data_IF_798083338026
#
_entry.id   IF_798083338026
#
_cell.length_a   1.000
_cell.length_b   1.000
_cell.length_c   1.000
_cell.angle_alpha   90.00
_cell.angle_beta   90.00
_cell.angle_gamma   90.00
#
_symmetry.space_group_name_H-M   'P 1'
#
loop_
_entity.id
_entity.type
_entity.pdbx_description
1 polymer ?
#
# COMPACT_ATOMS: atom_id res chain seq x y z
N UNK A 1 6.72 3.42 -65.83
CA UNK A 1 7.76 3.03 -65.19
C UNK A 1 8.05 3.58 -63.95
N UNK A 2 8.37 3.68 -62.78
CA UNK A 2 8.67 4.32 -61.48
C UNK A 2 7.55 5.83 -61.23
N UNK A 3 7.03 6.38 -59.93
CA UNK A 3 7.26 5.38 -58.55
C UNK A 3 8.29 6.43 -57.76
N UNK A 4 7.59 6.91 -56.63
CA UNK A 4 7.77 7.56 -55.76
C UNK A 4 6.93 8.78 -55.37
N UNK A 5 6.48 8.68 -53.89
CA UNK A 5 7.12 8.15 -52.75
C UNK A 5 7.43 9.46 -51.76
N UNK A 6 6.00 9.64 -50.64
CA UNK A 6 6.67 10.94 -49.70
C UNK A 6 5.34 11.51 -49.44
N UNK A 7 4.51 11.55 -48.39
CA UNK A 7 4.80 11.34 -46.71
C UNK A 7 3.59 11.18 -46.05
N UNK A 8 3.45 9.88 -45.63
CA UNK A 8 2.76 9.97 -44.50
C UNK A 8 3.44 10.48 -43.11
N UNK A 9 2.53 11.61 -43.15
CA UNK A 9 2.92 12.37 -41.80
C UNK A 9 2.21 11.30 -40.34
N UNK A 10 3.39 11.02 -40.18
CA UNK A 10 3.56 10.48 -38.65
C UNK A 10 3.06 11.54 -37.60
N UNK A 11 2.00 11.47 -37.36
CA UNK A 11 0.97 11.82 -36.36
C UNK A 11 1.85 11.60 -34.84
N UNK A 12 3.00 12.26 -34.40
CA UNK A 12 3.18 12.11 -33.60
C UNK A 12 2.32 12.13 -32.26
N UNK A 13 1.58 11.34 -31.97
CA UNK A 13 1.17 11.25 -30.64
C UNK A 13 1.50 12.01 -30.17
N UNK A 14 1.12 13.54 -29.37
CA UNK A 14 1.56 14.09 -28.39
C UNK A 14 1.37 13.45 -27.48
N UNK A 15 2.66 12.95 -26.57
CA UNK A 15 2.07 11.89 -25.07
C UNK A 15 0.82 12.38 -24.96
N UNK A 16 -0.30 12.04 -23.92
CA UNK A 16 -1.23 12.84 -22.83
C UNK A 16 -0.13 13.84 -22.02
N UNK A 17 -0.84 15.01 -22.02
CA UNK A 17 -0.16 15.92 -20.80
C UNK A 17 -0.23 15.61 -19.57
N UNK A 18 0.68 14.98 -19.49
CA UNK A 18 1.30 14.12 -18.05
C UNK A 18 0.34 15.08 -16.51
N UNK A 19 -0.65 14.28 -16.57
CA UNK A 19 -1.76 14.49 -15.19
C UNK A 19 -1.03 15.31 -14.60
N UNK A 20 -1.30 16.30 -13.81
CA UNK A 20 -0.67 17.49 -12.68
C UNK A 20 -0.61 16.72 -11.56
N UNK A 21 0.12 17.49 -10.99
CA UNK A 21 0.97 16.49 -9.36
C UNK A 21 -0.12 16.64 -8.61
N UNK A 22 -0.72 15.70 -7.59
CA UNK A 22 -1.42 15.64 -6.72
C UNK A 22 -1.35 17.14 -5.72
N UNK A 23 -2.46 17.58 -5.24
CA UNK A 23 -2.19 18.82 -4.35
C UNK A 23 -1.87 18.02 -2.81
N UNK A 24 -1.40 18.74 -1.53
CA UNK A 24 -1.54 18.23 -0.44
C UNK A 24 -3.00 17.70 -0.01
N UNK A 25 -4.28 18.26 -0.57
CA UNK A 25 -5.76 18.04 0.41
C UNK A 25 -5.82 16.70 -0.92
N UNK A 26 -6.06 16.57 -1.61
CA UNK A 26 -5.55 14.88 -2.53
C UNK A 26 -4.87 14.26 -2.05
N UNK A 27 -3.96 14.11 -1.28
CA UNK A 27 -3.15 13.31 -0.55
C UNK A 27 -3.67 12.82 0.50
N UNK A 28 -4.33 13.81 1.46
CA UNK A 28 -4.77 13.57 2.52
C UNK A 28 -6.08 12.98 2.22
N UNK A 29 -7.05 12.70 1.10
CA UNK A 29 -7.76 12.52 0.67
C UNK A 29 -7.79 10.83 0.68
N UNK A 30 -6.70 10.58 0.10
CA UNK A 30 -6.19 9.04 -0.33
C UNK A 30 -6.08 8.51 0.96
N UNK A 31 -6.16 8.85 2.14
CA UNK A 31 -5.29 8.72 3.17
C UNK A 31 -6.57 7.33 3.63
N UNK A 32 -6.43 6.20 3.85
CA UNK A 32 -7.50 5.66 4.71
C UNK A 32 -6.87 4.88 6.37
N UNK A 33 -8.04 5.45 6.74
CA UNK A 33 -8.02 5.25 8.71
C UNK A 33 -8.24 3.94 9.23
N UNK A 34 -8.06 3.47 10.11
CA UNK A 34 -8.06 2.05 10.99
C UNK A 34 -9.52 1.88 10.76
N UNK A 35 -10.22 2.93 11.42
CA UNK A 35 -11.69 2.72 11.80
C UNK A 35 -11.94 2.25 10.49
N UNK A 36 -12.11 2.39 9.37
CA UNK A 36 -12.57 2.56 7.98
C UNK A 36 -11.91 0.77 7.53
N UNK A 37 -10.85 0.77 7.67
CA UNK A 37 -10.44 -0.41 7.51
C UNK A 37 -10.94 -1.74 8.61
N UNK A 38 -11.44 -1.71 9.55
CA UNK A 38 -11.95 -1.85 10.78
C UNK A 38 -13.57 -2.46 10.33
N UNK A 39 -13.89 -1.43 9.69
CA UNK A 39 -15.27 -1.25 9.06
C UNK A 39 -15.26 -2.40 7.89
N UNK A 40 -14.37 -2.36 7.33
CA UNK A 40 -14.60 -2.97 5.66
C UNK A 40 -13.79 -4.52 5.66
N UNK A 41 -13.06 -4.84 7.11
CA UNK A 41 -12.33 -5.81 6.81
C UNK A 41 -12.89 -7.36 6.83
N UNK A 42 -14.04 -7.55 6.55
CA UNK A 42 -14.58 -8.90 6.91
C UNK A 42 -15.93 -8.56 5.27
N UNK A 43 -15.37 -7.23 4.54
CA UNK A 43 -15.92 -7.02 3.55
C UNK A 43 -14.96 -7.52 2.02
N UNK A 44 -15.64 -8.17 0.71
CA UNK A 44 -14.66 -8.43 -0.27
C UNK A 44 -13.96 -7.83 -0.99
N UNK A 45 -14.53 -6.62 -0.82
CA UNK A 45 -14.20 -5.43 -1.55
C UNK A 45 -12.89 -5.03 -1.05
N UNK A 46 -12.65 -5.35 0.17
CA UNK A 46 -11.43 -4.60 0.88
C UNK A 46 -10.30 -4.40 -0.10
N UNK A 47 -9.75 -5.09 -0.72
CA UNK A 47 -8.56 -5.12 -1.34
C UNK A 47 -8.78 -4.63 -2.70
N UNK A 48 -9.80 -4.16 -3.37
CA UNK A 48 -9.70 -3.21 -4.77
C UNK A 48 -10.04 -1.53 -3.64
N UNK A 49 -10.65 -1.77 -2.49
CA UNK A 49 -11.03 -0.60 -2.11
C UNK A 49 -9.64 0.27 -1.30
N UNK A 50 -8.26 -0.72 -0.89
CA UNK A 50 -7.48 -0.07 -0.31
C UNK A 50 -6.48 -0.27 -1.45
N UNK A 51 -6.32 -0.53 -2.69
CA UNK A 51 -5.00 -0.97 -3.55
C UNK A 51 -4.56 0.80 -3.84
N UNK A 52 -3.13 1.43 -3.54
CA UNK A 52 -3.47 2.77 -3.83
C UNK A 52 -3.45 3.43 -2.92
N UNK A 53 -4.51 3.17 -1.76
CA UNK A 53 -4.85 4.62 -0.92
C UNK A 53 -3.14 4.49 -0.24
N UNK A 54 -3.18 5.62 0.37
CA UNK A 54 -2.30 6.08 1.48
C UNK A 54 -2.88 5.56 2.85
N UNK A 55 -2.08 5.06 3.95
CA UNK A 55 -1.79 5.26 5.35
C UNK A 55 -1.02 5.90 5.96
N UNK A 56 -1.36 6.02 7.40
CA UNK A 56 -0.63 6.99 8.48
C UNK A 56 0.11 5.79 9.35
N UNK A 57 1.09 5.48 9.15
CA UNK A 57 2.23 4.23 10.07
C UNK A 57 2.08 5.01 11.33
N UNK A 58 2.37 4.35 12.20
CA UNK A 58 3.32 4.74 13.51
C UNK A 58 4.24 3.65 13.55
N UNK A 59 5.48 4.30 13.18
CA UNK A 59 6.95 3.54 13.28
C UNK A 59 7.63 3.42 14.29
N UNK A 60 7.29 4.30 15.48
CA UNK A 60 8.10 4.65 16.35
C UNK A 60 7.47 5.64 17.80
N UNK A 61 7.88 6.02 18.75
CA UNK A 61 7.48 6.87 19.81
C UNK A 61 7.51 8.25 19.24
N UNK A 62 5.55 8.71 18.89
CA UNK A 62 5.12 9.90 18.39
C UNK A 62 6.16 9.82 16.76
N UNK A 63 6.39 8.75 15.87
CA UNK A 63 6.82 9.25 14.89
C UNK A 63 5.72 8.27 13.53
N UNK A 64 5.28 9.43 12.78
CA UNK A 64 4.26 9.03 11.87
C UNK A 64 4.76 8.84 10.35
N UNK A 65 4.43 8.04 9.60
CA UNK A 65 4.68 8.16 8.31
C UNK A 65 3.50 7.91 7.05
N UNK A 66 3.36 8.42 6.23
CA UNK A 66 2.81 8.23 4.87
C UNK A 66 3.57 6.80 4.74
N UNK A 67 2.53 5.98 3.72
CA UNK A 67 2.79 4.85 2.84
C UNK A 67 1.87 4.61 1.56
N UNK A 68 2.39 3.98 0.81
CA UNK A 68 1.11 3.37 0.06
C UNK A 68 0.90 2.12 -0.23
N UNK A 69 -0.54 1.60 -0.05
CA UNK A 69 -1.13 0.43 -0.31
C UNK A 69 -0.87 -0.20 -1.36
N UNK A 70 -0.28 -1.54 -1.63
CA UNK A 70 -0.31 -2.47 -2.92
C UNK A 70 -1.54 -3.17 -2.72
N UNK A 71 -2.07 -3.44 -1.85
CA UNK A 71 -2.83 -4.73 -1.57
C UNK A 71 -2.85 -5.27 -0.07
N UNK A 72 -3.62 -6.36 -0.02
CA UNK A 72 -3.68 -6.60 1.22
C UNK A 72 -3.49 -8.31 0.86
N UNK A 73 -2.73 -9.22 2.44
CA UNK A 73 -2.37 -10.51 2.20
C UNK A 73 -2.34 -10.82 3.03
N UNK A 74 -3.15 -12.48 3.18
CA UNK A 74 -3.33 -13.78 3.98
C UNK A 74 -2.30 -14.79 4.30
N UNK A 75 -1.29 -14.23 3.63
CA UNK A 75 -0.12 -15.14 4.01
C UNK A 75 0.71 -14.76 3.48
N UNK A 76 2.13 -15.01 4.01
CA UNK A 76 3.46 -14.28 4.09
C UNK A 76 3.84 -14.49 2.35
N UNK A 77 4.51 -13.47 1.68
CA UNK A 77 4.66 -13.16 0.50
C UNK A 77 6.28 -14.38 0.45
N UNK A 78 7.15 -14.30 1.31
CA UNK A 78 8.67 -15.43 1.70
C UNK A 78 7.76 -16.41 1.52
N UNK A 79 7.37 -16.83 2.99
CA UNK A 79 7.34 -18.34 3.15
C UNK A 79 5.84 -18.64 2.62
N UNK A 80 5.10 -18.17 1.98
CA UNK A 80 3.56 -18.56 1.53
C UNK A 80 2.81 -19.09 2.31
N UNK A 81 3.37 -18.69 4.21
CA UNK A 81 2.42 -19.66 5.17
C UNK A 81 1.67 -18.74 5.65
N UNK A 82 0.31 -19.10 6.37
CA UNK A 82 -0.53 -18.22 6.67
C UNK A 82 -0.35 -17.52 7.71
N UNK A 83 -0.68 -16.27 7.89
CA UNK A 83 -0.22 -15.19 8.85
C UNK A 83 -1.18 -15.41 9.89
N UNK A 84 -0.89 -15.30 11.68
CA UNK A 84 -1.72 -15.65 12.55
C UNK A 84 -2.71 -14.28 12.60
N UNK A 85 -4.07 -14.78 13.05
CA UNK A 85 -5.12 -14.24 13.37
C UNK A 85 -4.29 -12.83 14.61
N UNK A 86 -4.96 -11.51 14.01
CA UNK A 86 -4.65 -10.31 15.61
C UNK A 86 -5.72 -10.09 15.50
N UNK A 87 -5.79 -9.29 17.14
CA UNK A 87 -6.40 -8.06 17.00
C UNK A 87 -6.64 -6.87 16.42
N UNK A 88 -7.79 -6.52 15.40
CA UNK A 88 -7.97 -5.36 14.73
C UNK A 88 -8.22 -3.74 15.69
N UNK A 89 -9.25 -4.41 16.28
CA UNK A 89 -10.27 -3.60 16.99
C UNK A 89 -11.02 -4.67 17.98
N UNK A 90 -11.15 -3.92 19.20
CA UNK A 90 -11.89 -4.75 20.43
C UNK A 90 -12.80 -5.68 19.79
N UNK A 91 -12.33 -6.79 19.84
CA UNK A 91 -13.56 -7.58 19.67
C UNK A 91 -13.66 -7.99 17.95
N UNK A 92 -12.64 -7.92 17.54
CA UNK A 92 -12.71 -7.88 15.96
C UNK A 92 -11.12 -8.68 15.36
N UNK A 93 -10.75 -9.79 14.97
CA UNK A 93 -9.64 -10.92 14.41
C UNK A 93 -9.91 -10.79 13.30
N UNK A 94 -8.22 -11.02 12.77
CA UNK A 94 -8.12 -10.70 11.03
C UNK A 94 -7.12 -11.39 11.45
N UNK A 95 -6.57 -12.03 10.09
CA UNK A 95 -5.27 -12.50 9.98
C UNK A 95 -4.77 -11.67 8.49
N UNK A 96 -6.03 -10.32 7.58
CA UNK A 96 -5.18 -9.58 7.11
C UNK A 96 -4.41 -8.92 7.45
N UNK A 97 -3.69 -8.57 6.32
CA UNK A 97 -2.08 -7.30 6.84
C UNK A 97 -2.14 -6.76 5.30
N UNK A 98 -1.67 -5.26 5.77
CA UNK A 98 -1.36 -4.78 4.58
C UNK A 98 -0.25 -4.91 3.81
N UNK A 99 -0.29 -5.09 2.39
CA UNK A 99 1.01 -4.93 1.50
C UNK A 99 1.55 -3.23 1.21
N UNK A 100 2.66 -2.89 1.84
CA UNK A 100 3.22 -1.64 1.66
C UNK A 100 4.21 -1.47 0.68
N UNK A 101 4.08 -0.19 -0.02
CA UNK A 101 5.19 0.11 -1.03
C UNK A 101 6.16 1.01 -0.11
N UNK A 102 7.38 0.59 0.31
CA UNK A 102 8.27 1.08 1.05
C UNK A 102 9.38 0.38 0.04
N UNK A 103 10.67 0.74 0.87
CA UNK A 103 12.37 0.42 0.03
C UNK A 103 12.31 -1.44 -0.37
N UNK A 104 11.67 -1.47 0.49
CA UNK A 104 11.21 -3.29 -0.01
C UNK A 104 9.83 -3.07 0.55
N UNK A 105 9.29 -4.21 -0.09
CA UNK A 105 7.61 -4.45 0.10
C UNK A 105 7.62 -4.64 1.53
N UNK A 106 6.71 -4.02 2.19
CA UNK A 106 6.48 -4.45 3.96
C UNK A 106 4.81 -4.93 4.01
N UNK A 107 4.98 -5.93 5.12
CA UNK A 107 3.74 -6.35 5.62
C UNK A 107 3.46 -5.67 6.72
N UNK A 108 1.86 -5.20 6.81
CA UNK A 108 2.04 -4.06 8.56
C UNK A 108 0.50 -4.59 8.86
N UNK A 109 0.31 -5.28 9.50
CA UNK A 109 -1.11 -5.50 10.71
C UNK A 109 -1.91 -3.91 10.55
N UNK A 110 -3.24 -3.94 9.95
CA UNK A 110 -4.28 -3.28 9.99
C UNK A 110 -4.50 -1.78 11.39
N UNK A 111 -4.17 -3.14 12.31
CA UNK A 111 -4.19 -2.41 13.59
C UNK A 111 -3.00 -1.01 13.77
N UNK A 112 -1.82 -1.51 13.66
CA UNK A 112 -0.76 -0.28 13.06
C UNK A 112 -0.98 1.05 12.07
N UNK A 113 -2.24 1.06 12.08
CA UNK A 113 -2.53 2.16 10.71
C UNK A 113 -3.29 3.43 12.01
N UNK A 114 -2.84 4.84 11.80
CA UNK A 114 -3.42 5.80 12.81
C UNK A 114 -4.66 6.17 12.33
N UNK A 115 -5.55 6.80 12.86
CA UNK A 115 -7.03 7.22 12.90
C UNK A 115 -7.00 8.55 12.60
N UNK A 116 -5.73 9.45 12.67
CA UNK A 116 -5.06 10.75 12.86
C UNK A 116 -5.42 10.92 11.41
N UNK A 117 -5.61 12.72 10.59
CA UNK A 117 -5.08 13.21 9.10
C UNK A 117 -3.74 12.98 9.26
N UNK A 118 -3.07 13.12 8.20
CA UNK A 118 -1.44 13.36 8.45
C UNK A 118 -1.48 14.89 8.09
N UNK A 119 -0.21 15.49 8.85
CA UNK A 119 -0.40 16.67 8.64
C UNK A 119 0.61 16.80 7.41
N UNK A 120 0.88 18.34 6.86
CA UNK A 120 1.33 19.09 6.15
C UNK A 120 2.93 18.73 6.10
N UNK A 121 3.67 18.52 6.85
CA UNK A 121 5.13 18.07 7.87
C UNK A 121 5.20 16.55 7.05
N UNK A 122 4.43 15.37 7.31
CA UNK A 122 4.33 14.35 7.45
C UNK A 122 4.21 14.01 5.68
N UNK A 123 3.33 15.01 5.31
CA UNK A 123 2.99 15.03 3.55
C UNK A 123 4.23 15.19 2.92
N UNK A 124 5.33 16.94 3.42
CA UNK A 124 5.92 16.77 2.51
C UNK A 124 7.38 16.21 3.25
N UNK A 125 7.39 15.72 4.30
CA UNK A 125 8.88 14.43 4.74
C UNK A 125 8.30 13.05 3.62
N UNK A 126 7.06 12.80 3.38
CA UNK A 126 6.87 11.47 2.13
C UNK A 126 7.30 11.65 1.30
N UNK A 127 7.20 13.36 0.17
CA UNK A 127 7.42 14.15 -0.35
C UNK A 127 8.64 13.47 -1.05
N UNK A 128 9.77 14.22 0.59
CA UNK A 128 11.49 13.88 0.45
C UNK A 128 11.37 12.60 -0.09
N UNK A 129 11.19 11.46 0.44
CA UNK A 129 11.91 10.42 0.53
C UNK A 129 11.33 9.20 -0.39
N UNK A 130 10.00 9.79 -1.27
CA UNK A 130 9.85 8.87 -2.65
C UNK A 130 10.63 8.70 -3.23
N UNK A 131 11.62 9.89 -3.77
CA UNK A 131 13.01 9.43 -5.01
C UNK A 131 13.44 8.40 -4.15
N UNK A 132 13.70 8.52 -2.97
CA UNK A 132 15.11 7.38 -2.54
C UNK A 132 14.08 5.87 -2.23
N UNK A 133 12.97 5.58 -2.73
CA UNK A 133 11.99 4.22 -2.39
C UNK A 133 11.87 4.11 -3.49
N UNK A 134 12.13 5.02 -4.83
CA UNK A 134 11.79 4.36 -6.17
C UNK A 134 10.39 4.71 -6.02
N UNK A 135 9.58 5.38 -5.44
CA UNK A 135 8.18 5.14 -5.66
C UNK A 135 8.07 7.04 -6.32
N UNK A 136 7.01 7.92 -6.75
CA UNK A 136 6.87 8.84 -7.16
C UNK A 136 5.35 9.63 -6.70
N UNK A 137 5.72 11.09 -6.46
CA UNK A 137 4.60 11.76 -6.01
C UNK A 137 3.52 11.32 -7.02
N UNK A 138 2.20 10.80 -6.63
CA UNK A 138 0.85 10.75 -7.46
C UNK A 138 0.20 11.57 -8.27
N UNK A 139 -0.26 11.53 -9.25
CA UNK A 139 -1.00 12.62 -10.23
C UNK A 139 -2.18 12.83 -9.51
N UNK A 140 -2.80 13.89 -10.16
CA UNK A 140 -4.16 14.58 -9.50
C UNK A 140 -4.93 13.46 -9.91
N UNK A 141 -5.09 12.74 -10.78
CA UNK A 141 -5.83 11.71 -11.26
C UNK A 141 -5.88 10.30 -10.75
N UNK A 142 -4.72 9.55 -10.68
CA UNK A 142 -4.74 8.88 -9.91
C UNK A 142 -5.14 9.44 -7.80
N UNK A 143 -5.25 10.55 -7.75
CA UNK A 143 -5.72 10.46 -6.29
C UNK A 143 -6.95 10.72 -6.64
N UNK A 144 -7.90 11.23 -7.41
CA UNK A 144 -8.96 11.51 -7.90
C UNK A 144 -9.44 9.40 -7.57
N UNK A 145 -8.82 9.36 -8.82
CA UNK A 145 -9.70 7.33 -8.90
C UNK A 145 -9.34 6.61 -7.32
N UNK A 146 -8.35 6.94 -6.70
CA UNK A 146 -8.15 6.57 -5.64
C UNK A 146 -9.70 7.13 -4.47
N UNK A 147 -9.51 8.19 -4.26
CA UNK A 147 -10.41 9.11 -3.23
C UNK A 147 -11.73 8.41 -3.93
N UNK A 148 -12.42 8.35 -5.23
CA UNK A 148 -13.48 7.75 -5.55
C UNK A 148 -13.67 6.20 -5.16
N UNK A 149 -12.67 5.52 -5.43
CA UNK A 149 -12.39 4.35 -4.81
C UNK A 149 -12.81 4.06 -3.18
N UNK A 150 -12.49 4.96 -2.77
CA UNK A 150 -12.28 5.44 -1.04
C UNK A 150 -14.15 5.50 -0.77
N UNK A 151 -14.48 6.11 -1.54
CA UNK A 151 -15.95 6.78 -1.65
C UNK A 151 -16.80 5.58 -1.84
N UNK A 152 -16.08 4.75 -3.38
CA UNK A 152 -17.73 3.40 -3.07
C UNK A 152 -17.46 2.26 -2.28
N UNK A 153 -16.13 2.26 -1.68
CA UNK A 153 -16.20 1.36 -0.45
C UNK A 153 -16.95 1.98 1.16
N UNK A 154 -16.83 3.53 0.97
CA UNK A 154 -17.82 4.14 2.00
C UNK A 154 -19.18 3.61 1.95
N UNK A 155 -19.58 3.87 0.92
CA UNK A 155 -20.94 3.55 0.20
C UNK A 155 -21.58 1.93 0.43
N UNK A 156 -20.43 0.74 0.62
CA UNK A 156 -20.66 -0.28 0.89
C UNK A 156 -20.55 -1.18 -0.16
N UNK A 157 -20.19 -0.77 -1.46
CA UNK A 157 -18.73 -1.20 -2.53
C UNK A 157 -20.25 -1.70 -3.49
N UNK A 158 -21.53 -1.22 -3.61
CA UNK A 158 -22.50 -1.55 -4.48
C UNK A 158 -22.14 -1.17 -5.92
N UNK A 159 -22.33 -2.13 -7.01
CA UNK A 159 -21.97 -1.84 -8.71
C UNK A 159 -20.59 -1.82 -8.44
N UNK A 160 -19.95 -1.46 -9.45
CA UNK A 160 -18.66 -1.99 -10.14
C UNK A 160 -17.66 -0.95 -9.63
N UNK A 161 -16.56 -1.48 -8.90
CA UNK A 161 -15.43 -0.31 -8.49
C UNK A 161 -15.31 0.49 -9.57
N UNK A 162 -14.82 1.59 -8.95
CA UNK A 162 -13.83 2.51 -10.02
C UNK A 162 -12.70 2.05 -10.47
N UNK A 163 -11.76 2.50 -11.90
CA UNK A 163 -11.04 1.69 -12.29
C UNK A 163 -9.66 2.80 -11.71
N UNK A 164 -8.79 2.27 -11.16
CA UNK A 164 -7.56 2.57 -10.59
C UNK A 164 -7.19 2.63 -12.05
N UNK A 165 -6.22 3.81 -12.43
CA UNK A 165 -5.02 4.57 -13.46
C UNK A 165 -3.87 3.64 -12.46
N UNK A 166 -3.46 2.72 -13.52
CA UNK A 166 -2.13 1.64 -13.29
C UNK A 166 -0.97 3.16 -13.16
N UNK A 167 -0.10 3.13 -11.86
CA UNK A 167 0.84 4.28 -11.90
C UNK A 167 1.59 3.99 -13.24
N UNK A 168 1.25 5.22 -13.67
CA UNK A 168 2.56 5.27 -15.07
C UNK A 168 3.66 4.73 -14.81
N UNK A 169 4.08 4.02 -15.52
CA UNK A 169 5.07 2.94 -15.91
C UNK A 169 5.93 4.40 -16.62
N UNK A 170 6.59 5.41 -16.49
CA UNK A 170 7.02 6.35 -17.67
C UNK A 170 8.02 5.55 -18.54
N UNK A 171 7.22 5.49 -19.55
CA UNK A 171 8.29 5.84 -20.90
C UNK A 171 8.45 4.24 -21.55
N UNK A 172 7.70 3.24 -22.05
CA UNK A 172 7.95 2.65 -22.71
C UNK A 172 9.26 2.91 -23.75
N UNK A 173 10.58 2.30 -22.98
CA UNK A 173 12.08 2.11 -23.80
C UNK A 173 11.52 1.28 -24.83
N UNK A 174 11.88 1.78 -26.30
CA UNK A 174 11.76 1.08 -27.11
C UNK A 174 13.11 -0.23 -26.74
N UNK A 175 12.46 -1.38 -27.19
CA UNK A 175 13.25 -2.53 -27.43
C UNK A 175 13.55 -2.67 -28.77
N UNK A 176 15.01 -2.81 -29.64
CA UNK A 176 15.24 -2.92 -30.73
C UNK A 176 14.50 -4.52 -30.60
N UNK A 177 13.98 -4.06 -32.45
CA UNK A 177 13.41 -4.91 -32.97
C UNK A 177 14.16 -6.60 -33.89
N UNK A 178 13.93 -7.61 -33.45
CA UNK A 178 14.29 -9.01 -34.03
C UNK A 178 15.54 -9.68 -33.27
N UNK A 179 14.77 -10.53 -32.38
CA UNK A 179 15.54 -11.66 -32.38
C UNK A 179 14.52 -12.67 -32.04
N UNK A 180 14.84 -13.99 -32.47
CA UNK A 180 13.50 -15.07 -32.45
C UNK A 180 13.40 -15.48 -31.19
N UNK A 181 12.59 -16.54 -30.53
CA UNK A 181 12.28 -17.17 -29.46
C UNK A 181 13.50 -18.32 -28.75
N UNK A 182 14.30 -17.97 -27.82
CA UNK A 182 15.58 -18.67 -27.07
C UNK A 182 14.44 -20.10 -26.25
N UNK A 183 14.75 -20.90 -26.88
CA UNK A 183 14.43 -22.07 -26.71
C UNK A 183 15.51 -22.32 -24.89
N UNK A 184 14.57 -23.48 -24.40
CA UNK A 184 15.49 -23.57 -22.83
C UNK A 184 16.74 -23.08 -22.69
N UNK A 185 17.24 -22.18 -21.24
CA UNK A 185 17.41 -22.69 -20.16
C UNK A 185 17.35 -21.90 -19.14
N UNK A 186 16.59 -22.40 -17.87
CA UNK A 186 16.57 -21.99 -16.21
C UNK A 186 18.24 -21.82 -16.15
N UNK A 187 19.00 -20.63 -15.70
CA UNK A 187 20.09 -20.25 -14.64
C UNK A 187 20.12 -21.01 -13.30
N UNK A 188 20.31 -21.67 -12.52
CA UNK A 188 20.54 -21.54 -11.29
C UNK A 188 20.41 -20.55 -10.76
N UNK A 189 19.38 -20.74 -9.35
CA UNK A 189 19.58 -20.04 -8.40
C UNK A 189 20.54 -19.43 -7.32
N UNK A 190 21.51 -19.00 -7.03
CA UNK A 190 22.27 -17.89 -6.98
C UNK A 190 23.20 -16.89 -6.89
N UNK A 191 22.84 -15.59 -6.07
CA UNK A 191 23.73 -15.04 -5.73
C UNK A 191 22.48 -13.33 -5.09
N UNK A 192 22.68 -14.09 -3.72
CA UNK A 192 23.09 -13.46 -2.29
C UNK A 192 23.00 -12.03 -2.35
N UNK A 193 21.85 -11.29 -1.98
CA UNK A 193 22.35 -9.96 -1.16
C UNK A 193 21.14 -9.59 -0.76
N UNK A 194 20.05 -11.38 -0.29
CA UNK A 194 19.06 -10.87 0.30
C UNK A 194 18.78 -11.40 2.09
N UNK A 195 20.12 -11.94 2.52
CA UNK A 195 20.16 -12.47 3.58
C UNK A 195 20.85 -11.04 4.80
N UNK A 196 19.48 -10.55 4.70
CA UNK A 196 19.90 -9.72 6.16
C UNK A 196 18.23 -10.14 6.78
N UNK A 197 17.95 -10.63 7.90
CA UNK A 197 17.00 -9.85 8.71
C UNK A 197 16.23 -9.04 9.04
N UNK A 198 15.62 -7.87 9.16
CA UNK A 198 15.56 -6.86 9.66
C UNK A 198 16.41 -7.05 11.06
N UNK A 199 16.89 -5.80 11.52
CA UNK A 199 17.66 -5.86 12.73
C UNK A 199 16.73 -6.43 13.91
N UNK A 200 16.74 -7.26 15.13
CA UNK A 200 16.17 -7.70 15.97
C UNK A 200 15.55 -6.88 16.77
N UNK A 201 15.70 -5.59 17.08
CA UNK A 201 15.70 -4.22 17.58
C UNK A 201 14.74 -3.24 17.24
N UNK A 202 13.07 -4.30 16.78
CA UNK A 202 11.88 -3.08 16.30
C UNK A 202 11.30 -3.40 17.45
N UNK A 203 10.65 -3.06 18.72
CA UNK A 203 9.88 -2.89 19.79
C UNK A 203 8.68 -2.82 19.20
N UNK A 204 8.46 -4.00 18.91
CA UNK A 204 7.01 -4.30 18.66
C UNK A 204 6.73 -5.59 19.49
N UNK A 205 6.93 -5.73 20.40
CA UNK A 205 6.60 -6.61 21.47
C UNK A 205 5.81 -5.90 22.80
N UNK A 206 4.64 -6.10 23.08
CA UNK A 206 4.10 -5.32 24.24
C UNK A 206 3.51 -4.64 24.22
N UNK A 207 1.72 -4.66 23.31
CA UNK A 207 1.01 -3.22 23.50
C UNK A 207 0.17 -3.36 25.08
N UNK A 208 0.92 -2.30 25.82
CA UNK A 208 0.57 -2.36 27.01
C UNK A 208 -0.84 -1.16 27.09
N UNK A 209 -2.17 -1.82 27.08
CA UNK A 209 -3.60 -1.25 26.72
C UNK A 209 -4.50 -2.36 27.15
N UNK A 210 -4.50 -2.83 28.00
CA UNK A 210 -5.95 -3.47 28.56
C UNK A 210 -6.22 -2.98 29.87
N UNK A 211 -7.12 -2.99 30.16
CA UNK A 211 -7.56 -1.82 32.19
C UNK A 211 -7.29 -2.94 32.84
N UNK A 212 -6.76 -2.32 33.76
CA UNK A 212 -6.79 -3.32 35.37
C UNK A 212 -8.08 -4.12 35.78
N UNK A 213 -7.81 -5.47 35.48
CA UNK A 213 -8.51 -6.20 35.99
C UNK A 213 -7.93 -6.78 37.69
N UNK A 214 -8.95 -6.11 38.06
CA UNK A 214 -9.54 -6.00 39.72
C UNK A 214 -9.80 -7.93 39.84
N UNK A 215 -8.33 -8.39 40.69
CA UNK A 215 -8.81 -9.47 41.00
C UNK A 215 -9.30 -9.61 42.38
N UNK A 216 -10.12 -9.80 42.81
CA UNK A 216 -10.96 -9.70 44.16
C UNK A 216 -10.63 -11.11 44.62
N UNK A 217 -9.92 -11.13 45.84
CA UNK A 217 -9.51 -11.85 46.87
C UNK A 217 -10.52 -11.88 48.20
N UNK A 218 -11.49 -13.15 47.53
CA UNK A 218 -12.19 -13.39 48.93
C UNK A 218 -11.23 -14.60 49.51
N UNK A 219 -11.61 -14.56 50.74
CA UNK A 219 -11.25 -15.88 51.85
C UNK A 219 -10.68 -15.61 52.93
N UNK A 220 -11.29 -15.35 54.58
CA UNK A 220 -12.35 -16.07 54.77
C UNK A 220 -11.96 -16.55 55.88
N UNK A 221 -12.31 -16.36 57.25
CA UNK A 221 -12.62 -16.82 58.54
C UNK A 221 -11.61 -17.20 59.28
N UNK A 222 -11.90 -17.17 60.85
CA UNK A 222 -10.97 -17.33 62.16
C UNK A 222 -10.23 -16.38 62.75
N UNK A 223 -10.77 -15.98 64.05
CA UNK A 223 -11.36 -16.53 65.12
C UNK A 223 -11.20 -14.97 65.95
#
# INVERSE_FOLDING_TARGET
>A
GGGRGGGRGSGLLRPPPASPPATAAEVKAMCVKRKQLAKWHAKPFLEVAVGGALVLLNIGPGVYRLQRVMGIVLRDPHSGEELEKYELQKGTETAKRLLLEWKSRQVVPMNGVSNSEPTEEQIEEWRTLLPAEGSRWPSSTEADAVVKQLAWAAGGGKGDPPRLIPPDRGGGGSGPPGLGPPTHRRPPLEDSHWRDPPPRDYPGGRWAGGPPRDIGRGRGWGR
#
